data_IF_612880658285
#
_entry.id   IF_612880658285
#
_cell.length_a   1.000
_cell.length_b   1.000
_cell.length_c   1.000
_cell.angle_alpha   90.00
_cell.angle_beta   90.00
_cell.angle_gamma   90.00
#
_symmetry.space_group_name_H-M   'P 1'
#
loop_
_entity.id
_entity.type
_entity.pdbx_description
1 polymer ?
#
# COMPACT_ATOMS: atom_id res chain seq x y z
N UNK A 1 -8.56 17.65 5.57
CA UNK A 1 -8.09 17.48 4.06
C UNK A 1 -8.31 18.27 2.54
N UNK A 2 -8.40 19.06 2.46
CA UNK A 2 -8.74 20.03 1.61
C UNK A 2 -7.92 19.76 -0.04
N UNK A 3 -8.35 18.66 -0.71
CA UNK A 3 -7.73 18.60 -1.99
C UNK A 3 -8.67 19.43 -2.93
N UNK A 4 -8.05 20.83 -3.34
CA UNK A 4 -8.84 21.40 -4.40
C UNK A 4 -8.53 20.74 -5.66
N UNK A 5 -9.49 19.94 -6.41
CA UNK A 5 -9.49 19.08 -7.48
C UNK A 5 -9.09 20.24 -8.48
N UNK A 6 -7.83 20.49 -8.62
CA UNK A 6 -7.71 21.24 -10.21
C UNK A 6 -7.75 20.22 -11.43
N UNK A 7 -9.10 20.13 -11.91
CA UNK A 7 -9.22 19.37 -13.33
C UNK A 7 -8.39 20.41 -14.24
N UNK A 8 -7.01 20.36 -13.97
CA UNK A 8 -6.83 21.01 -15.72
C UNK A 8 -7.18 20.53 -17.16
N UNK A 9 -7.57 21.06 -17.53
CA UNK A 9 -8.48 20.27 -19.21
C UNK A 9 -7.39 19.55 -19.77
N UNK A 10 -7.56 19.01 -20.60
CA UNK A 10 -7.41 18.35 -21.81
C UNK A 10 -5.53 17.42 -21.54
N UNK A 11 -5.82 16.11 -21.85
CA UNK A 11 -5.07 15.38 -22.36
C UNK A 11 -5.59 13.78 -21.41
N UNK A 12 -5.09 13.15 -21.94
CA UNK A 12 -5.34 11.60 -21.75
C UNK A 12 -4.32 11.36 -20.00
N UNK A 13 -4.36 11.76 -19.44
CA UNK A 13 -3.86 11.76 -18.27
C UNK A 13 -4.60 10.69 -17.29
N UNK A 14 -3.56 9.57 -16.75
CA UNK A 14 -3.32 8.37 -16.34
C UNK A 14 -4.40 8.64 -14.66
N UNK A 15 -4.40 7.35 -14.05
CA UNK A 15 -4.38 7.51 -13.11
C UNK A 15 -4.03 7.77 -11.97
N UNK A 16 -5.17 9.04 -11.25
CA UNK A 16 -4.12 9.78 -10.00
C UNK A 16 -3.75 8.79 -9.04
N UNK A 17 -2.99 9.32 -8.56
CA UNK A 17 -2.04 8.32 -6.92
C UNK A 17 -3.10 8.61 -6.10
N UNK A 18 -3.67 9.20 -6.08
CA UNK A 18 -5.13 9.55 -4.95
C UNK A 18 -5.99 8.50 -4.87
N UNK A 19 -5.85 8.00 -5.89
CA UNK A 19 -7.13 6.65 -5.97
C UNK A 19 -6.51 5.18 -5.18
N UNK A 20 -5.17 5.04 -5.50
CA UNK A 20 -4.73 4.10 -4.89
C UNK A 20 -4.57 4.71 -3.68
N UNK A 21 -3.77 5.50 -2.81
CA UNK A 21 -4.28 6.47 -1.76
C UNK A 21 -5.07 6.00 -0.98
N UNK A 22 -6.53 6.00 -1.61
CA UNK A 22 -7.54 6.35 -1.06
C UNK A 22 -8.41 4.44 -0.61
N UNK A 23 -7.75 3.71 -1.55
CA UNK A 23 -7.82 2.35 -1.38
C UNK A 23 -7.03 1.86 -0.01
N UNK A 24 -5.41 2.16 -0.22
CA UNK A 24 -5.01 1.85 0.98
C UNK A 24 -5.39 2.28 2.46
N UNK A 25 -5.57 3.47 2.32
CA UNK A 25 -6.19 4.01 3.81
C UNK A 25 -7.07 3.11 4.34
N UNK A 26 -7.89 3.10 3.15
CA UNK A 26 -9.44 2.38 3.88
C UNK A 26 -8.72 0.46 4.22
N UNK A 27 -7.59 0.12 3.91
CA UNK A 27 -7.44 -0.80 4.48
C UNK A 27 -6.50 -1.17 5.84
N UNK A 28 -5.99 0.31 6.06
CA UNK A 28 -5.36 0.34 7.39
C UNK A 28 -6.13 0.85 8.73
N UNK A 29 -5.93 1.12 9.86
CA UNK A 29 -6.32 1.26 10.79
C UNK A 29 -5.08 2.22 11.61
N UNK A 30 -4.65 3.24 11.30
CA UNK A 30 -3.57 4.08 12.52
C UNK A 30 -3.72 5.20 12.88
N UNK A 31 -4.19 5.17 14.19
CA UNK A 31 -4.26 6.09 15.19
C UNK A 31 -3.19 7.39 15.51
N UNK A 32 -1.85 6.84 14.94
CA UNK A 32 -0.53 7.35 14.86
C UNK A 32 -0.57 8.36 13.76
N UNK A 33 -0.93 8.09 13.11
CA UNK A 33 -0.77 9.00 11.74
C UNK A 33 -1.37 10.14 11.62
N UNK A 34 -2.99 10.09 13.30
CA UNK A 34 -3.49 11.35 12.79
C UNK A 34 -2.48 12.45 13.77
N UNK A 35 -1.69 12.24 14.14
CA UNK A 35 -0.75 13.32 15.46
C UNK A 35 1.23 13.26 14.41
N UNK A 36 1.16 12.70 12.95
CA UNK A 36 1.95 12.86 12.03
C UNK A 36 1.57 14.03 11.29
N UNK A 37 2.40 14.99 10.77
CA UNK A 37 2.15 16.22 9.47
C UNK A 37 2.12 15.54 8.50
N UNK A 38 1.01 15.75 7.56
CA UNK A 38 0.08 15.58 6.14
C UNK A 38 0.97 15.38 5.12
N UNK A 39 2.40 16.47 5.37
CA UNK A 39 3.16 16.41 4.20
C UNK A 39 4.35 14.84 4.48
N UNK A 40 4.71 14.86 5.44
CA UNK A 40 5.20 13.28 6.27
C UNK A 40 4.35 12.25 5.98
N UNK A 41 3.20 11.99 5.82
CA UNK A 41 2.44 10.93 5.63
C UNK A 41 2.21 10.25 4.10
N UNK A 42 2.05 11.77 3.22
CA UNK A 42 2.00 11.78 1.93
C UNK A 42 3.39 11.01 1.28
N UNK A 43 4.97 11.74 1.90
CA UNK A 43 5.89 10.79 1.54
C UNK A 43 5.83 9.36 1.95
N UNK A 44 5.65 9.47 3.57
CA UNK A 44 5.80 7.73 3.07
C UNK A 44 4.33 6.85 2.36
N UNK A 45 3.45 7.43 1.93
CA UNK A 45 2.23 7.14 0.97
C UNK A 45 3.20 6.59 -0.26
N UNK A 46 3.76 7.66 -1.03
CA UNK A 46 4.36 7.50 -2.09
C UNK A 46 5.51 6.52 -2.09
N UNK A 47 6.35 6.49 -1.14
CA UNK A 47 7.34 5.56 -1.10
C UNK A 47 6.86 4.25 -0.68
N UNK A 48 5.76 3.94 -0.24
CA UNK A 48 4.67 2.36 -0.25
C UNK A 48 4.99 2.52 -1.91
N UNK A 49 3.92 3.32 -2.69
CA UNK A 49 3.60 3.23 -3.63
C UNK A 49 4.80 2.43 -4.73
N UNK A 50 5.41 3.31 -4.98
CA UNK A 50 6.75 3.43 -5.49
C UNK A 50 7.18 1.78 -5.40
N UNK A 51 7.64 1.47 -4.13
CA UNK A 51 7.51 -0.25 -3.96
C UNK A 51 6.91 -1.20 -4.15
N UNK A 52 5.64 -0.86 -4.25
CA UNK A 52 4.92 -1.43 -4.73
C UNK A 52 4.78 -1.78 -6.18
N UNK A 53 4.60 -0.30 -6.96
CA UNK A 53 5.32 -0.48 -8.45
C UNK A 53 6.43 -1.31 -9.07
N UNK A 54 7.37 -1.37 -8.12
CA UNK A 54 8.85 -2.01 -8.59
C UNK A 54 8.27 -3.74 -8.67
N UNK A 55 7.60 -4.34 -7.31
CA UNK A 55 6.91 -5.20 -7.24
C UNK A 55 6.38 -5.92 -8.05
N UNK A 56 5.36 -5.19 -8.53
CA UNK A 56 3.97 -5.83 -9.83
C UNK A 56 4.86 -6.15 -11.50
N UNK A 57 5.55 -7.12 -10.80
CA UNK A 57 6.69 -7.15 -12.30
C UNK A 57 5.63 -7.60 -13.70
N UNK A 58 4.13 -8.29 -12.91
CA UNK A 58 3.56 -9.01 -14.18
C UNK A 58 2.06 -8.17 -14.70
N UNK A 59 2.20 -6.58 -14.34
CA UNK A 59 1.76 -5.43 -15.04
C UNK A 59 2.26 -5.00 -16.08
N UNK A 60 1.15 -5.50 -16.85
CA UNK A 60 0.76 -5.21 -18.74
C UNK A 60 1.32 -3.53 -19.23
N UNK A 61 0.84 -2.76 -18.03
CA UNK A 61 1.00 -1.16 -18.40
C UNK A 61 2.28 -0.66 -17.84
N UNK A 62 2.63 0.51 -18.27
CA UNK A 62 3.22 1.35 -17.92
C UNK A 62 3.39 2.07 -16.34
N UNK A 63 3.82 1.36 -15.36
CA UNK A 63 3.79 2.01 -13.93
C UNK A 63 4.46 3.23 -13.85
N UNK A 64 4.78 4.07 -14.92
CA UNK A 64 5.40 5.40 -14.45
C UNK A 64 4.59 6.15 -13.89
N UNK A 65 5.46 7.29 -13.32
CA UNK A 65 3.99 8.34 -12.43
C UNK A 65 4.85 9.58 -13.07
N UNK A 66 4.13 10.24 -13.29
CA UNK A 66 4.67 11.61 -13.90
C UNK A 66 4.31 12.41 -12.61
N UNK A 67 5.58 13.17 -11.58
CA UNK A 67 5.47 13.89 -10.46
C UNK A 67 5.10 15.10 -10.39
N UNK A 68 4.74 15.17 -11.70
CA UNK A 68 4.25 17.15 -11.77
C UNK A 68 3.03 17.31 -12.06
N UNK A 69 1.98 16.01 -12.68
CA UNK A 69 0.41 15.50 -12.14
C UNK A 69 0.39 14.40 -11.36
N UNK A 70 1.37 14.19 -10.80
CA UNK A 70 0.61 13.20 -9.61
C UNK A 70 0.03 11.94 -10.50
N UNK A 71 -0.32 11.59 -11.63
CA UNK A 71 -0.81 10.53 -12.34
C UNK A 71 0.27 9.56 -12.64
N UNK A 72 -0.13 8.42 -12.80
CA UNK A 72 0.30 7.36 -13.63
C UNK A 72 0.10 7.56 -15.15
N UNK A 73 1.23 7.53 -16.14
CA UNK A 73 1.44 7.79 -17.62
C UNK A 73 0.07 6.94 -18.26
N UNK A 74 -0.28 5.95 -17.28
CA UNK A 74 -1.58 5.04 -18.03
C UNK A 74 -3.09 4.90 -17.59
N UNK A 75 -3.92 4.74 -17.47
CA UNK A 75 -5.27 4.56 -16.78
C UNK A 75 -5.45 3.09 -16.09
N UNK A 76 -5.48 3.16 -15.02
CA UNK A 76 -5.09 1.74 -14.46
C UNK A 76 -7.02 1.23 -14.10
N UNK A 77 -7.02 -0.40 -14.04
CA UNK A 77 -7.88 -0.82 -14.06
C UNK A 77 -8.10 -1.10 -12.55
N UNK A 78 -9.30 -1.33 -11.83
CA UNK A 78 -9.53 -1.60 -10.53
C UNK A 78 -8.83 -2.58 -9.48
N UNK A 79 -8.77 -4.00 -10.74
CA UNK A 79 -7.36 -4.91 -10.07
C UNK A 79 -6.24 -4.52 -10.27
N UNK A 80 -5.49 -3.42 -11.06
CA UNK A 80 -4.21 -3.28 -10.99
C UNK A 80 -4.28 -2.07 -9.77
N UNK A 81 -5.34 -0.80 -9.45
CA UNK A 81 -5.37 -0.47 -8.31
C UNK A 81 -5.06 -1.36 -6.77
N UNK A 82 -6.22 -2.32 -6.98
CA UNK A 82 -5.86 -3.39 -5.84
C UNK A 82 -4.62 -4.01 -5.51
N UNK A 83 -4.29 -4.12 -6.28
CA UNK A 83 -2.85 -5.17 -6.49
C UNK A 83 -1.61 -3.93 -6.24
N UNK A 84 -1.87 -2.40 -6.27
CA UNK A 84 -0.85 -1.60 -5.46
C UNK A 84 -1.16 -1.29 -4.12
N UNK A 85 -2.94 -1.11 -4.11
CA UNK A 85 -3.03 -0.87 -3.16
C UNK A 85 -2.75 -1.73 -1.58
N UNK A 86 -2.84 -3.40 -2.35
CA UNK A 86 -2.25 -3.96 -0.81
C UNK A 86 -0.95 -4.33 -0.95
N UNK A 87 -0.06 -3.98 -2.00
CA UNK A 87 1.46 -3.86 -1.90
C UNK A 87 1.75 -2.94 -0.81
N UNK A 88 0.97 -1.71 -0.81
CA UNK A 88 1.43 -0.22 -0.49
C UNK A 88 1.26 -1.10 1.45
N UNK A 89 0.35 -1.84 1.85
CA UNK A 89 -0.46 -2.36 3.20
C UNK A 89 0.99 -3.48 3.65
N UNK A 90 1.50 -3.77 2.42
CA UNK A 90 2.39 -4.94 2.95
C UNK A 90 3.64 -4.16 4.09
N UNK A 91 4.42 -3.12 2.53
CA UNK A 91 5.10 -1.90 3.01
C UNK A 91 5.08 -1.32 4.25
N UNK A 92 3.65 -0.68 4.19
CA UNK A 92 3.31 0.15 5.55
C UNK A 92 3.89 -1.05 7.14
N UNK A 93 3.35 -2.30 6.86
CA UNK A 93 3.47 -3.11 7.86
C UNK A 93 4.91 -3.57 8.29
N UNK A 94 6.05 -4.01 7.17
CA UNK A 94 7.19 -4.22 7.73
C UNK A 94 8.08 -3.69 8.70
N UNK A 95 7.46 -2.29 8.60
CA UNK A 95 8.73 -1.42 9.81
C UNK A 95 8.27 -1.63 10.86
N UNK A 96 6.96 -1.76 11.16
CA UNK A 96 6.31 -2.01 12.37
C UNK A 96 6.26 -3.37 12.74
N UNK A 97 6.58 -4.60 11.93
CA UNK A 97 6.65 -5.79 12.88
C UNK A 97 7.74 -5.61 12.88
N UNK A 98 9.67 -4.98 11.93
CA UNK A 98 10.56 -5.79 12.89
C UNK A 98 10.98 -4.66 13.67
N UNK A 99 10.26 -3.65 13.70
CA UNK A 99 10.31 -2.72 15.28
C UNK A 99 10.23 -3.54 16.69
N UNK A 100 8.88 -3.97 16.39
CA UNK A 100 8.03 -5.18 17.38
C UNK A 100 9.12 -6.07 17.73
N UNK A 101 9.38 -7.23 16.37
CA UNK A 101 10.61 -7.86 16.82
C UNK A 101 11.76 -7.30 17.29
N UNK A 102 12.39 -6.38 16.92
CA UNK A 102 13.52 -5.79 17.88
C UNK A 102 13.25 -5.92 18.85
N UNK A 103 12.46 -4.84 19.56
CA UNK A 103 11.99 -4.66 20.87
C UNK A 103 11.89 -6.57 21.68
N UNK A 104 11.16 -7.21 21.45
CA UNK A 104 10.72 -8.45 21.79
C UNK A 104 12.61 -9.03 22.01
N UNK A 105 13.21 -8.65 21.32
CA UNK A 105 14.77 -9.21 21.55
C UNK A 105 15.43 -8.73 22.82
N UNK A 106 15.00 -7.63 23.25
CA UNK A 106 15.84 -6.55 24.25
C UNK A 106 14.98 -6.69 25.48
N UNK A 107 13.83 -7.13 25.46
CA UNK A 107 13.20 -7.68 26.65
C UNK A 107 12.98 -9.23 27.08
N UNK A 108 12.94 -9.92 28.47
CA UNK A 108 12.62 -11.47 28.19
C UNK A 108 11.80 -11.38 27.71
N UNK A 109 11.60 -12.90 27.65
CA UNK A 109 10.22 -13.28 27.11
C UNK A 109 9.00 -12.98 28.14
N UNK A 110 9.08 -13.31 29.37
CA UNK A 110 8.24 -13.20 30.60
C UNK A 110 7.84 -11.87 30.78
N UNK A 111 8.89 -10.82 30.42
CA UNK A 111 7.95 -9.54 30.19
C UNK A 111 7.35 -9.12 29.06
N UNK A 112 7.69 -9.78 27.89
CA UNK A 112 7.44 -9.36 26.23
C UNK A 112 5.91 -9.82 26.43
N UNK A 113 5.99 -11.23 27.39
CA UNK A 113 4.46 -11.70 27.56
C UNK A 113 3.82 -10.50 28.42
N UNK A 114 4.27 -10.10 29.49
CA UNK A 114 3.54 -9.41 30.46
C UNK A 114 2.99 -7.60 29.78
N UNK A 115 3.75 -7.51 28.40
CA UNK A 115 3.95 -6.23 27.76
C UNK A 115 2.12 -6.68 27.01
N UNK A 116 1.85 -5.49 26.42
CA UNK A 116 1.05 -5.71 25.61
C UNK A 116 1.36 -5.56 23.58
N UNK A 117 2.97 -5.31 23.87
CA UNK A 117 3.54 -5.91 22.40
C UNK A 117 3.45 -6.75 22.22
N UNK A 118 3.37 -8.19 23.12
CA UNK A 118 3.05 -9.50 22.16
C UNK A 118 1.47 -9.54 21.12
N UNK A 119 0.84 -8.84 21.86
CA UNK A 119 -0.21 -8.64 20.96
C UNK A 119 -0.67 -8.33 19.67
N UNK A 120 0.13 -7.14 20.18
CA UNK A 120 0.69 -6.28 18.74
C UNK A 120 1.08 -6.96 18.28
N UNK A 121 2.57 -7.42 18.19
CA UNK A 121 2.84 -7.98 17.19
C UNK A 121 2.73 -9.43 16.39
N UNK A 122 1.76 -10.02 16.93
CA UNK A 122 0.89 -11.03 16.47
C UNK A 122 -0.53 -10.62 15.47
N UNK A 123 -1.15 -9.25 16.03
CA UNK A 123 -1.71 -8.83 15.41
C UNK A 123 -1.21 -8.09 14.25
N UNK A 124 -0.27 -7.72 13.98
CA UNK A 124 0.88 -7.21 12.46
C UNK A 124 0.50 -7.81 12.06
N UNK A 125 1.55 -9.46 12.38
CA UNK A 125 1.63 -10.51 11.19
C UNK A 125 0.58 -10.71 10.56
N UNK A 126 -0.87 -10.61 11.25
CA UNK A 126 -1.59 -11.32 10.67
C UNK A 126 -2.44 -10.78 9.96
N UNK A 127 -2.37 -9.04 9.98
CA UNK A 127 -2.85 -7.89 8.79
C UNK A 127 -1.57 -8.35 7.74
N UNK A 128 -0.45 -8.81 7.75
CA UNK A 128 0.36 -8.61 6.55
C UNK A 128 0.17 -9.74 5.82
N UNK A 129 0.07 -11.31 6.75
CA UNK A 129 -0.35 -12.59 5.86
C UNK A 129 -1.57 -12.54 5.18
N UNK A 130 -3.10 -11.77 5.60
CA UNK A 130 -4.00 -11.27 5.16
C UNK A 130 -3.67 -10.50 3.96
N UNK A 131 -2.88 -9.30 4.17
CA UNK A 131 -2.53 -8.52 3.10
C UNK A 131 -1.48 -9.11 1.68
N UNK A 132 -0.65 -9.74 1.60
CA UNK A 132 -0.23 -11.18 1.21
C UNK A 132 -1.04 -11.89 0.43
N UNK A 133 -1.91 -12.81 1.28
CA UNK A 133 -3.43 -13.27 0.75
C UNK A 133 -4.41 -12.65 -0.42
N UNK A 134 -4.62 -11.33 -0.02
CA UNK A 134 -5.25 -10.08 -1.11
C UNK A 134 -4.69 -10.14 -2.10
N UNK A 135 -3.12 -9.58 -2.39
CA UNK A 135 -2.14 -9.28 -3.02
C UNK A 135 -2.35 -10.62 -3.95
N UNK A 136 -1.67 -11.72 -3.61
CA UNK A 136 -2.22 -12.88 -4.44
C UNK A 136 -3.07 -13.30 -5.37
N UNK A 137 -4.44 -13.08 -4.59
CA UNK A 137 -5.90 -13.01 -5.18
C UNK A 137 -6.00 -12.46 -6.22
N UNK A 138 -5.29 -10.69 -6.09
CA UNK A 138 -5.60 -10.01 -7.23
C UNK A 138 -4.80 -10.59 -8.19
N UNK A 139 -3.78 -10.32 -8.06
CA UNK A 139 -2.41 -10.40 -8.86
C UNK A 139 -2.67 -12.06 -9.80
N UNK A 140 -3.08 -12.97 -9.06
CA UNK A 140 -4.01 -14.40 -9.91
C UNK A 140 -5.36 -14.28 -11.02
N UNK A 141 -5.40 -13.36 -10.24
CA UNK A 141 -7.25 -12.74 -11.03
C UNK A 141 -7.01 -11.73 -12.14
N UNK A 142 -5.75 -10.94 -12.09
CA UNK A 142 -5.14 -10.37 -13.05
C UNK A 142 -4.31 -11.25 -14.33
N UNK A 143 -3.68 -11.90 -13.82
CA UNK A 143 -3.01 -13.55 -14.77
C UNK A 143 -3.83 -14.00 -15.60
N UNK A 144 -5.06 -14.94 -15.26
CA UNK A 144 -6.25 -15.02 -15.64
C UNK A 144 -6.71 -14.64 -17.18
N UNK A 145 -6.71 -13.03 -16.47
CA UNK A 145 -7.87 -12.14 -17.43
C UNK A 145 -7.25 -12.27 -18.47
N UNK A 146 -5.57 -12.12 -18.40
CA UNK A 146 -4.66 -12.08 -19.68
C UNK A 146 -4.68 -12.94 -20.04
N UNK A 147 -4.34 -14.39 -19.71
CA UNK A 147 -4.69 -15.49 -20.20
C UNK A 147 -5.52 -16.09 -21.21
N UNK A 148 -6.82 -15.60 -20.60
CA UNK A 148 -8.20 -16.22 -21.26
C UNK A 148 -8.67 -15.32 -22.41
N UNK A 149 -8.07 -14.15 -22.54
CA UNK A 149 -8.35 -12.61 -23.36
C UNK A 149 -9.58 -12.53 -22.66
N UNK A 150 -9.85 -12.06 -21.41
CA UNK A 150 -11.28 -11.46 -21.56
C UNK A 150 -11.29 -10.12 -21.15
N UNK A 151 -11.62 -9.29 -21.77
CA UNK A 151 -11.82 -7.94 -21.11
C UNK A 151 -12.70 -7.78 -20.18
#
# INVERSE_FOLDING_TARGET
>A
MHYLFYFIGGGNMGTHIQEIYRKFLGMIEDEEWLLVDDDIIEDLMLNYLENATVEFHQCKKDLTIDYNSMCFIEELSMNEIMVLAWGMVIHYLQPKIKREENLRQFVSDKDFNKLSNANMLMRLMNLEEKARKQLDTYQSRYRFKEFTGWN
#
